data_IF_498192489639
#
_entry.id   IF_498192489639
#
_cell.length_a   1.000
_cell.length_b   1.000
_cell.length_c   1.000
_cell.angle_alpha   90.00
_cell.angle_beta   90.00
_cell.angle_gamma   90.00
#
_symmetry.space_group_name_H-M   'P 1'
#
loop_
_entity.id
_entity.type
_entity.pdbx_description
1 polymer ?
#
# COMPACT_ATOMS: atom_id res chain seq x y z
N UNK A 1 -0.22 -24.74 -9.26
CA UNK A 1 0.40 -24.68 -8.12
C UNK A 1 2.08 -24.43 -8.48
N UNK A 2 2.92 -23.34 -8.68
CA UNK A 2 4.41 -23.60 -8.84
C UNK A 2 5.20 -24.26 -8.02
N UNK A 3 5.44 -25.26 -8.37
CA UNK A 3 6.43 -26.03 -7.25
C UNK A 3 7.65 -25.07 -6.85
N UNK A 4 7.99 -24.92 -5.41
CA UNK A 4 9.20 -24.55 -4.79
C UNK A 4 8.46 -23.18 -4.56
N UNK A 5 7.28 -22.63 -4.50
CA UNK A 5 6.82 -21.57 -3.81
C UNK A 5 6.22 -21.08 -2.45
N UNK A 6 7.19 -20.58 -1.63
CA UNK A 6 6.99 -21.09 0.25
C UNK A 6 5.27 -20.76 -0.03
N UNK A 7 4.79 -21.77 0.90
CA UNK A 7 3.47 -21.21 1.44
C UNK A 7 3.20 -20.23 2.33
N UNK A 8 1.86 -19.73 1.79
CA UNK A 8 1.60 -18.46 2.48
C UNK A 8 1.00 -18.84 3.53
N UNK A 9 1.55 -17.76 4.84
CA UNK A 9 1.40 -18.12 6.47
C UNK A 9 -0.56 -18.07 6.47
N UNK A 10 -0.43 -18.96 6.77
CA UNK A 10 -1.97 -18.72 7.77
C UNK A 10 -1.32 -17.43 8.66
N UNK A 11 -3.51 -17.09 8.24
CA UNK A 11 -3.47 -15.50 9.01
C UNK A 11 -3.54 -16.12 10.72
N UNK A 12 -2.20 -16.00 11.30
CA UNK A 12 -2.18 -16.43 12.75
C UNK A 12 -2.85 -14.63 13.75
N UNK A 13 -2.76 -13.88 13.42
CA UNK A 13 -3.50 -12.88 14.36
C UNK A 13 -5.29 -12.59 14.29
N UNK A 14 -6.05 -13.07 15.10
CA UNK A 14 -6.79 -12.38 15.68
C UNK A 14 -7.64 -10.77 15.30
N UNK A 15 -8.11 -10.40 14.42
CA UNK A 15 -8.30 -8.83 14.27
C UNK A 15 -9.53 -8.22 15.32
N UNK A 16 -8.32 -7.90 16.54
CA UNK A 16 -8.72 -7.22 17.64
C UNK A 16 -9.60 -5.59 17.12
N UNK A 17 -8.90 -5.18 16.12
CA UNK A 17 -8.96 -3.82 15.25
C UNK A 17 -8.89 -4.33 14.07
N UNK A 18 -9.17 -3.13 13.04
CA UNK A 18 -9.22 -2.98 11.96
C UNK A 18 -7.66 -3.65 11.17
N UNK A 19 -7.64 -4.21 9.74
CA UNK A 19 -6.58 -5.00 9.94
C UNK A 19 -5.32 -3.78 9.07
N UNK A 20 -3.94 -3.83 9.42
CA UNK A 20 -2.92 -2.50 8.97
C UNK A 20 -2.17 -3.61 7.75
N UNK A 21 -2.36 -3.56 6.49
CA UNK A 21 -1.76 -3.66 5.17
C UNK A 21 -0.70 -3.34 4.86
N UNK A 22 0.52 -3.85 4.57
CA UNK A 22 1.75 -3.71 4.04
C UNK A 22 1.37 -3.97 2.19
N UNK A 23 1.79 -2.82 1.75
CA UNK A 23 1.18 -3.27 0.15
C UNK A 23 2.41 -2.68 -0.72
N UNK A 24 2.93 -2.98 -2.10
CA UNK A 24 3.76 -3.00 -2.91
C UNK A 24 3.01 -2.80 -4.06
N UNK A 25 3.14 -1.41 -4.73
CA UNK A 25 2.54 -1.36 -6.32
C UNK A 25 4.05 -0.98 -6.91
N UNK A 26 3.99 -1.30 -8.25
CA UNK A 26 4.67 -1.62 -9.11
C UNK A 26 4.30 -1.01 -10.10
N UNK A 27 5.57 0.41 -11.42
CA UNK A 27 4.65 0.43 -12.57
C UNK A 27 4.98 -0.62 -13.60
N UNK A 28 3.86 -0.09 -14.14
CA UNK A 28 3.80 -0.74 -15.77
C UNK A 28 5.05 -1.11 -15.64
N UNK A 29 5.48 -2.14 -16.54
CA UNK A 29 7.36 -2.72 -16.62
C UNK A 29 8.20 -2.08 -16.13
N UNK A 30 7.96 -1.76 -14.89
CA UNK A 30 9.13 -1.51 -14.26
C UNK A 30 9.96 0.18 -14.58
N UNK A 31 8.81 1.09 -15.04
CA UNK A 31 9.05 2.12 -16.21
C UNK A 31 9.66 3.19 -14.86
N UNK A 32 10.17 3.76 -14.82
CA UNK A 32 10.91 4.85 -13.88
C UNK A 32 9.99 5.71 -14.05
N UNK A 33 9.57 6.58 -12.73
CA UNK A 33 8.72 7.24 -12.30
C UNK A 33 9.91 8.12 -12.31
N UNK A 34 9.35 9.49 -13.44
CA UNK A 34 10.34 10.72 -14.23
C UNK A 34 10.40 11.61 -13.32
N UNK A 35 9.65 11.79 -11.93
CA UNK A 35 10.15 13.00 -10.57
C UNK A 35 9.95 12.65 -8.87
N UNK A 36 10.33 11.83 -8.62
CA UNK A 36 9.86 11.58 -7.12
C UNK A 36 9.34 12.53 -6.19
N UNK A 37 10.17 13.88 -6.32
CA UNK A 37 9.52 14.93 -6.12
C UNK A 37 7.59 14.70 -5.91
N UNK A 38 7.27 15.05 -7.80
CA UNK A 38 6.09 15.42 -7.95
C UNK A 38 5.33 13.76 -7.85
N UNK A 39 5.98 13.01 -7.55
CA UNK A 39 4.96 11.77 -7.20
C UNK A 39 4.96 11.64 -5.52
N UNK A 40 5.23 11.96 -4.87
CA UNK A 40 5.47 12.33 -3.13
C UNK A 40 4.59 13.41 -3.29
N UNK A 41 4.18 14.43 -3.90
CA UNK A 41 3.06 15.33 -3.62
C UNK A 41 1.60 14.64 -4.25
N UNK A 42 1.67 13.95 -5.93
CA UNK A 42 0.27 13.33 -5.65
C UNK A 42 0.16 12.46 -4.98
N UNK A 43 1.15 11.46 -3.99
CA UNK A 43 0.75 10.48 -2.92
C UNK A 43 0.05 11.25 -2.12
N UNK A 44 0.67 12.25 -1.44
CA UNK A 44 0.41 13.28 -0.44
C UNK A 44 -1.01 13.73 -0.30
N UNK A 45 -1.44 14.07 -1.51
CA UNK A 45 -2.49 14.45 -1.93
C UNK A 45 -3.77 13.27 -2.04
N UNK A 46 -3.26 12.19 -2.44
CA UNK A 46 -4.27 11.22 -2.54
C UNK A 46 -4.23 10.56 -1.18
N UNK A 47 -3.47 10.35 -0.46
CA UNK A 47 -3.74 10.16 0.92
C UNK A 47 -4.18 10.93 1.61
N UNK A 48 -4.32 12.39 1.49
CA UNK A 48 -5.33 13.01 2.08
C UNK A 48 -6.72 13.06 1.43
N UNK A 49 -7.34 12.97 0.13
CA UNK A 49 -8.42 12.53 -0.43
C UNK A 49 -8.83 10.86 0.64
N UNK A 50 -8.08 10.39 0.28
CA UNK A 50 -8.31 9.11 0.66
C UNK A 50 -8.95 8.90 2.20
N UNK A 51 -8.44 9.75 3.25
CA UNK A 51 -8.68 9.59 4.43
C UNK A 51 -10.19 10.14 4.81
N UNK A 52 -9.64 11.70 3.87
CA UNK A 52 -11.67 12.16 3.77
C UNK A 52 -12.90 11.97 3.25
N UNK A 53 -12.35 10.79 1.99
CA UNK A 53 -13.66 10.47 0.96
C UNK A 53 -13.94 8.65 1.91
N UNK A 54 -13.17 8.53 2.17
CA UNK A 54 -13.40 6.98 1.99
C UNK A 54 -12.84 6.20 3.53
N UNK A 55 -12.36 7.06 4.31
CA UNK A 55 -12.27 7.08 5.92
C UNK A 55 -11.16 5.82 5.91
N UNK A 56 -9.63 5.68 5.00
CA UNK A 56 -8.52 5.26 4.43
C UNK A 56 -7.35 5.90 4.70
N UNK A 57 -6.67 5.68 5.85
CA UNK A 57 -5.63 6.34 6.06
C UNK A 57 -4.40 5.90 5.61
N UNK A 58 -3.10 6.40 4.50
CA UNK A 58 -1.88 6.58 4.19
C UNK A 58 -1.15 6.60 5.31
N UNK A 59 -0.26 5.47 6.16
CA UNK A 59 1.03 5.13 6.98
C UNK A 59 2.33 5.98 6.01
N UNK A 60 3.41 5.28 6.87
CA UNK A 60 4.71 5.46 6.16
C UNK A 60 4.50 4.39 4.81
N UNK A 61 5.48 5.15 4.13
CA UNK A 61 5.89 4.71 2.60
C UNK A 61 7.28 5.01 2.07
N UNK A 62 7.67 4.52 1.14
CA UNK A 62 8.77 5.01 0.41
C UNK A 62 8.35 4.65 -0.67
N UNK A 63 8.87 6.02 -1.44
CA UNK A 63 8.74 6.09 -3.23
C UNK A 63 10.25 5.62 -3.63
N UNK A 64 10.24 4.25 -4.65
CA UNK A 64 11.70 4.11 -5.50
C UNK A 64 11.48 4.31 -6.62
N UNK A 65 12.56 4.44 -7.35
CA UNK A 65 11.86 5.07 -9.24
C UNK A 65 10.99 3.66 -9.81
N UNK A 66 10.38 2.61 -9.22
CA UNK A 66 9.96 1.96 -10.14
C UNK A 66 8.64 1.52 -9.62
N UNK A 67 8.50 1.14 -7.92
CA UNK A 67 7.44 1.06 -7.15
C UNK A 67 7.50 1.62 -6.11
N UNK A 68 6.20 1.34 -5.07
CA UNK A 68 6.16 2.59 -3.95
C UNK A 68 5.82 1.09 -2.96
N UNK A 69 6.71 0.97 -1.65
CA UNK A 69 5.44 0.33 -0.41
C UNK A 69 5.18 1.17 0.30
N UNK A 70 4.39 0.72 0.99
CA UNK A 70 3.53 1.67 2.07
C UNK A 70 2.55 0.65 3.05
N UNK A 71 2.00 1.58 4.11
CA UNK A 71 0.83 0.82 4.68
C UNK A 71 -0.42 1.73 4.44
N UNK A 72 -1.40 0.93 5.03
CA UNK A 72 -2.61 1.63 4.33
C UNK A 72 -3.54 0.72 5.47
N UNK A 73 -4.29 1.27 6.21
CA UNK A 73 -5.45 0.91 7.15
C UNK A 73 -7.13 1.57 6.63
N UNK A 74 -7.53 1.17 6.38
CA UNK A 74 -9.24 1.79 6.83
C UNK A 74 -10.13 1.31 7.57
N UNK A 75 -11.46 1.57 8.14
CA UNK A 75 -11.69 1.15 9.26
C UNK A 75 -12.16 -0.55 9.26
N UNK A 76 -13.12 -1.00 10.39
CA UNK A 76 -13.52 -2.36 10.56
C UNK A 76 -14.14 -3.45 9.43
N UNK A 77 -14.92 -2.65 7.98
CA UNK A 77 -15.01 -2.75 6.84
C UNK A 77 -13.99 -3.13 5.75
N UNK A 78 -13.12 -2.92 5.57
CA UNK A 78 -12.16 -2.47 5.13
C UNK A 78 -11.27 -3.76 4.62
N UNK A 79 -11.89 -4.16 3.27
CA UNK A 79 -10.79 -5.45 2.63
C UNK A 79 -10.66 -5.11 1.50
#
# INVERSE_FOLDING_TARGET
>A
MIKGRPPRLAQIFQSYGAPLFFVTICTLHRRKILSLPVAQELLTTYGKRAMSEFNVALGRYVIMPDHLHFFIRGDQSFV
#
